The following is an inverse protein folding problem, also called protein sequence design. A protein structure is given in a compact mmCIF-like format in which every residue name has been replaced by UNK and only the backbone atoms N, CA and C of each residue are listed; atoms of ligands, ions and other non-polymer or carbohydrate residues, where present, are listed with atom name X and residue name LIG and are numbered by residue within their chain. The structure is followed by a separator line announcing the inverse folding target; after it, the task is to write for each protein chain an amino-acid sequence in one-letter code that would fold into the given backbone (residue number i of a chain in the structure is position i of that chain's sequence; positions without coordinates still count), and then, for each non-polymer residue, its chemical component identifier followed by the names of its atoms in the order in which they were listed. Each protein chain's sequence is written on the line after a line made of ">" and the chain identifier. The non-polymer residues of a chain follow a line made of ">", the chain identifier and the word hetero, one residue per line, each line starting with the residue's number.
data_IF_249937345199
#
_entry.id   IF_249937345199
#
_cell.length_a   1.000
_cell.length_b   1.000
_cell.length_c   1.000
_cell.angle_alpha   90.00
_cell.angle_beta   90.00
_cell.angle_gamma   90.00
#
_symmetry.space_group_name_H-M   'P 1'
#
loop_
_entity.id
_entity.type
_entity.pdbx_description
1 polymer ?
#
# COMPACT_ATOMS: atom_id res chain seq x y z
N UNK A 1 -18.05 -27.11 -4.09
CA UNK A 1 -18.59 -26.24 -4.89
C UNK A 1 -18.01 -25.05 -6.19
N UNK A 2 -16.97 -25.57 -5.97
CA UNK A 2 -16.16 -23.97 -6.41
C UNK A 2 -15.78 -24.26 -7.64
N UNK A 3 -15.09 -25.72 -7.98
CA UNK A 3 -14.22 -25.99 -9.29
C UNK A 3 -14.59 -25.47 -10.64
N UNK A 4 -15.63 -25.02 -10.93
CA UNK A 4 -16.65 -24.33 -12.21
C UNK A 4 -16.82 -23.28 -11.90
N UNK A 5 -16.45 -22.48 -10.78
CA UNK A 5 -16.42 -20.80 -10.36
C UNK A 5 -15.01 -20.16 -10.78
N UNK A 6 -14.05 -20.61 -10.95
CA UNK A 6 -12.95 -20.25 -10.92
C UNK A 6 -12.46 -20.11 -11.98
N UNK A 7 -13.66 -20.46 -13.67
CA UNK A 7 -13.37 -20.01 -15.14
C UNK A 7 -14.56 -19.00 -14.96
N UNK A 8 -15.49 -18.71 -14.17
CA UNK A 8 -16.39 -17.53 -14.55
C UNK A 8 -15.91 -15.93 -13.74
N UNK A 9 -14.67 -17.02 -12.34
CA UNK A 9 -13.91 -15.63 -11.57
C UNK A 9 -13.03 -15.05 -12.74
N UNK A 10 -12.49 -15.20 -13.38
CA UNK A 10 -11.31 -15.16 -14.63
C UNK A 10 -12.31 -14.18 -15.48
N UNK A 11 -12.88 -15.11 -15.77
CA UNK A 11 -13.80 -14.09 -16.87
C UNK A 11 -14.36 -13.19 -16.62
N UNK A 12 -15.03 -12.93 -15.36
CA UNK A 12 -15.44 -11.71 -14.99
C UNK A 12 -14.49 -10.63 -14.74
N UNK A 13 -13.09 -10.98 -14.47
CA UNK A 13 -12.15 -10.30 -14.39
C UNK A 13 -11.69 -9.57 -16.01
N UNK A 14 -11.30 -9.98 -16.71
CA UNK A 14 -11.17 -10.11 -17.42
C UNK A 14 -12.26 -9.78 -18.99
N UNK A 15 -13.19 -9.63 -18.17
CA UNK A 15 -14.63 -8.65 -19.59
C UNK A 15 -15.72 -8.44 -18.00
N UNK A 16 -15.35 -7.36 -17.54
CA UNK A 16 -15.91 -6.67 -16.91
C UNK A 16 -17.18 -6.24 -17.39
N UNK A 17 -18.52 -6.30 -16.70
CA UNK A 17 -19.80 -5.29 -17.26
C UNK A 17 -19.63 -3.62 -17.30
N UNK A 18 -18.57 -3.13 -16.48
CA UNK A 18 -18.20 -2.02 -16.02
C UNK A 18 -16.53 -1.65 -15.16
N UNK A 19 -15.99 -1.29 -15.88
CA UNK A 19 -14.31 -0.88 -16.06
C UNK A 19 -14.19 -0.66 -14.66
N UNK A 20 -13.24 -1.40 -13.72
CA UNK A 20 -12.83 -1.09 -12.28
C UNK A 20 -12.49 0.55 -12.07
N UNK A 21 -11.40 0.27 -12.70
CA UNK A 21 -10.98 1.94 -12.59
C UNK A 21 -11.82 3.44 -12.37
N UNK A 22 -12.74 3.58 -13.74
CA UNK A 22 -13.80 4.52 -13.72
C UNK A 22 -14.81 4.49 -12.72
N UNK A 23 -15.53 3.36 -12.35
CA UNK A 23 -16.36 3.11 -11.24
C UNK A 23 -15.83 3.24 -9.64
N UNK A 24 -14.64 3.00 -9.86
CA UNK A 24 -14.13 3.07 -8.36
C UNK A 24 -13.57 4.88 -7.97
N UNK A 25 -13.01 5.34 -9.53
CA UNK A 25 -13.10 6.93 -9.49
C UNK A 25 -14.28 7.66 -8.94
N UNK A 26 -15.40 7.04 -9.65
CA UNK A 26 -16.76 7.83 -9.72
C UNK A 26 -16.99 7.53 -8.30
N UNK A 27 -16.65 6.66 -7.25
CA UNK A 27 -17.55 6.51 -5.99
C UNK A 27 -16.21 7.27 -5.07
N UNK A 28 -15.39 7.91 -5.46
CA UNK A 28 -14.62 9.16 -4.55
C UNK A 28 -15.24 9.42 -3.36
N UNK A 29 -16.41 10.29 -3.91
CA UNK A 29 -17.17 10.91 -2.81
C UNK A 29 -17.77 9.75 -1.93
N UNK A 30 -18.79 8.88 -2.46
CA UNK A 30 -19.11 8.13 -1.24
C UNK A 30 -18.13 7.13 -0.81
N UNK A 31 -16.79 7.26 -1.32
CA UNK A 31 -16.04 6.36 -0.13
C UNK A 31 -15.24 6.66 0.75
N UNK A 32 -15.36 8.75 0.59
CA UNK A 32 -14.98 9.34 1.50
C UNK A 32 -16.45 9.59 3.04
N UNK A 33 -17.39 9.94 2.68
CA UNK A 33 -18.49 9.99 3.31
C UNK A 33 -18.80 8.67 4.09
N UNK A 34 -18.76 7.49 3.38
CA UNK A 34 -18.15 5.85 4.44
C UNK A 34 -17.54 5.86 5.42
N UNK A 35 -15.84 6.47 5.22
CA UNK A 35 -15.13 6.92 6.34
C UNK A 35 -15.27 7.33 6.69
N UNK A 36 -15.41 8.63 6.77
CA UNK A 36 -15.94 10.11 7.85
C UNK A 36 -16.83 9.59 8.72
N UNK A 37 -17.85 8.63 8.57
CA UNK A 37 -18.84 8.09 9.16
C UNK A 37 -18.47 6.75 10.15
N UNK A 38 -17.46 5.77 9.85
CA UNK A 38 -17.71 4.45 10.43
C UNK A 38 -16.19 5.30 11.11
N UNK A 39 -15.48 6.34 10.83
CA UNK A 39 -14.24 7.13 11.85
C UNK A 39 -15.21 7.56 13.23
N UNK A 40 -16.04 8.50 13.06
CA UNK A 40 -17.00 9.47 13.90
C UNK A 40 -17.90 8.28 14.84
N UNK A 41 -17.93 6.84 14.45
CA UNK A 41 -18.87 5.67 15.60
C UNK A 41 -17.52 5.02 15.73
N UNK A 42 -16.33 5.20 15.62
CA UNK A 42 -14.94 4.34 15.93
C UNK A 42 -15.34 2.79 15.49
N UNK A 43 -15.53 2.56 14.27
CA UNK A 43 -16.22 1.77 13.53
C UNK A 43 -15.10 0.30 13.69
N UNK A 44 -13.86 1.08 13.09
CA UNK A 44 -12.17 0.83 13.31
C UNK A 44 -12.51 -0.26 14.32
N UNK A 45 -11.38 0.43 15.61
CA UNK A 45 -11.44 0.04 16.75
C UNK A 45 -12.42 -0.90 17.12
N UNK A 46 -13.73 -0.45 17.14
CA UNK A 46 -14.93 -1.89 17.70
C UNK A 46 -13.80 -2.58 16.72
N UNK A 47 -14.59 -3.21 15.27
CA UNK A 47 -13.97 -4.10 14.44
C UNK A 47 -12.32 -4.99 15.27
N UNK A 48 -11.40 -3.91 15.08
CA UNK A 48 -10.35 -4.86 15.69
C UNK A 48 -10.79 -5.27 17.06
N UNK A 49 -11.29 -4.98 18.21
CA UNK A 49 -11.20 -5.22 19.35
C UNK A 49 -12.59 -6.82 19.32
N UNK A 50 -12.95 -6.59 18.14
CA UNK A 50 -14.06 -7.74 18.19
C UNK A 50 -13.12 -8.89 17.54
N UNK A 51 -12.14 -8.81 16.59
CA UNK A 51 -11.76 -9.68 15.83
C UNK A 51 -10.58 -10.18 16.80
N UNK A 52 -9.62 -9.50 17.69
CA UNK A 52 -8.64 -9.67 18.41
C UNK A 52 -7.48 -10.63 17.55
N UNK A 53 -6.32 -10.83 18.60
CA UNK A 53 -5.56 -11.57 17.48
C UNK A 53 -5.96 -12.73 17.02
N UNK A 54 -6.51 -13.59 17.52
CA UNK A 54 -6.40 -14.65 16.66
C UNK A 54 -7.07 -14.90 15.80
N UNK A 55 -8.29 -13.78 15.69
CA UNK A 55 -8.96 -14.12 14.23
C UNK A 55 -7.80 -13.96 12.90
N UNK A 56 -7.13 -12.51 13.45
CA UNK A 56 -5.99 -12.39 12.29
C UNK A 56 -4.62 -13.50 11.90
N UNK A 57 -4.45 -14.15 13.21
CA UNK A 57 -3.43 -15.02 13.24
C UNK A 57 -3.63 -16.24 12.38
N UNK A 58 -5.11 -16.91 13.08
CA UNK A 58 -5.64 -17.57 12.13
C UNK A 58 -5.81 -17.08 10.24
N UNK A 59 -6.47 -16.30 10.15
CA UNK A 59 -6.29 -15.78 8.60
C UNK A 59 -4.85 -15.65 8.10
N UNK A 60 -4.15 -15.15 8.80
CA UNK A 60 -2.50 -14.99 8.45
C UNK A 60 -1.80 -16.17 7.98
N UNK A 61 -1.77 -17.15 9.00
CA UNK A 61 -0.97 -18.59 8.57
C UNK A 61 -1.56 -19.17 7.46
N UNK A 62 -3.29 -19.30 7.53
CA UNK A 62 -3.73 -19.86 6.18
C UNK A 62 -4.06 -19.58 5.05
N UNK A 63 -3.66 -18.37 5.21
CA UNK A 63 -3.97 -17.59 3.32
C UNK A 63 -3.02 -16.96 3.29
N UNK A 64 -2.31 -16.42 4.07
CA UNK A 64 -0.71 -15.77 4.16
C UNK A 64 0.55 -15.71 2.95
N UNK A 65 0.53 -17.43 3.38
CA UNK A 65 2.05 -17.79 3.17
C UNK A 65 2.16 -17.67 1.30
N UNK A 66 0.63 -18.99 0.94
CA UNK A 66 0.67 -18.66 -0.32
C UNK A 66 0.64 -17.18 -1.08
N UNK A 67 -0.16 -16.55 -0.56
CA UNK A 67 -0.38 -15.01 -1.23
C UNK A 67 0.95 -14.52 -1.34
N UNK A 68 1.56 -14.31 -0.07
CA UNK A 68 2.99 -13.68 -0.32
C UNK A 68 3.74 -14.20 -1.33
N UNK A 69 4.13 -15.30 -1.11
CA UNK A 69 5.32 -15.76 -2.35
C UNK A 69 4.82 -15.77 -3.91
N UNK A 70 3.77 -15.89 -4.05
CA UNK A 70 2.52 -15.65 -5.31
C UNK A 70 2.67 -14.52 -5.95
N UNK A 71 2.15 -13.25 -4.77
CA UNK A 71 1.97 -12.02 -4.63
C UNK A 71 3.16 -11.26 -5.36
N UNK A 72 4.16 -11.43 -4.37
CA UNK A 72 5.58 -11.25 -4.38
C UNK A 72 6.37 -11.35 -5.98
N UNK A 73 5.98 -12.48 -6.35
CA UNK A 73 6.75 -12.71 -7.77
C UNK A 73 5.75 -12.01 -8.82
N UNK A 74 4.82 -11.89 -8.85
CA UNK A 74 4.18 -11.13 -9.53
C UNK A 74 4.33 -9.41 -9.95
N UNK A 75 4.29 -9.02 -8.44
CA UNK A 75 4.34 -7.52 -8.20
C UNK A 75 5.60 -6.94 -8.56
N UNK A 76 7.10 -7.26 -8.80
CA UNK A 76 8.04 -7.39 -9.08
C UNK A 76 8.23 -5.53 -9.85
N UNK A 77 8.01 -6.03 -11.10
CA UNK A 77 8.05 -5.14 -12.08
C UNK A 77 7.07 -3.88 -11.80
N UNK A 78 6.01 -3.80 -10.79
CA UNK A 78 5.18 -2.54 -10.37
C UNK A 78 5.77 -2.22 -9.66
N UNK A 79 6.49 -2.83 -8.58
CA UNK A 79 7.17 -2.32 -7.27
C UNK A 79 8.47 -1.37 -7.95
N UNK A 80 9.07 -1.82 -9.17
CA UNK A 80 10.31 -1.79 -9.52
C UNK A 80 9.67 0.01 -10.11
N UNK A 81 8.66 0.02 -10.87
CA UNK A 81 8.14 1.10 -11.27
C UNK A 81 7.39 2.25 -10.50
N UNK A 82 6.86 1.58 -9.28
CA UNK A 82 6.32 2.08 -8.41
C UNK A 82 7.18 3.08 -7.42
N UNK A 83 8.56 2.45 -7.21
CA UNK A 83 9.73 3.12 -6.84
C UNK A 83 10.64 3.72 -6.95
N UNK A 84 10.42 3.54 -8.47
CA UNK A 84 11.69 4.57 -9.55
C UNK A 84 11.60 5.83 -9.35
N UNK A 85 10.72 6.74 -9.19
CA UNK A 85 10.36 7.73 -8.71
C UNK A 85 11.21 8.33 -7.15
N UNK A 86 10.40 7.88 -6.41
CA UNK A 86 11.17 8.19 -4.90
C UNK A 86 12.84 7.18 -4.93
N UNK A 87 13.58 6.31 -6.03
CA UNK A 87 15.11 6.31 -6.14
C UNK A 87 15.63 7.50 -6.54
N UNK A 88 15.01 8.18 -7.56
CA UNK A 88 15.13 8.96 -8.47
C UNK A 88 15.20 10.14 -7.29
N UNK A 89 14.36 10.55 -6.54
CA UNK A 89 14.48 11.69 -6.20
C UNK A 89 15.83 11.55 -4.53
N UNK A 90 15.96 10.39 -4.40
CA UNK A 90 16.90 10.22 -3.61
C UNK A 90 18.38 10.63 -4.29
N UNK A 91 18.61 9.83 -5.13
CA UNK A 91 19.75 10.11 -6.52
C UNK A 91 19.88 11.46 -6.85
N UNK A 92 19.04 12.67 -6.91
CA UNK A 92 19.08 13.77 -6.75
C UNK A 92 19.17 14.86 -5.66
N UNK A 93 19.26 14.07 -4.47
CA UNK A 93 18.98 15.07 -3.08
C UNK A 93 20.50 15.13 -2.91
N UNK A 94 20.54 16.26 -2.69
CA UNK A 94 21.71 16.78 -1.93
C UNK A 94 21.83 17.00 -0.82
N UNK A 95 22.80 15.91 0.11
CA UNK A 95 23.32 15.43 1.32
C UNK A 95 24.27 16.19 1.58
N UNK A 96 24.28 17.82 1.31
CA UNK A 96 25.31 18.23 1.93
C UNK A 96 26.58 17.87 2.64
N UNK A 97 27.45 18.33 3.12
CA UNK A 97 29.00 17.64 3.51
C UNK A 97 28.67 16.68 4.79
N UNK A 98 29.48 15.73 4.24
CA UNK A 98 29.49 14.70 5.51
C UNK A 98 30.57 15.22 6.68
N UNK A 99 30.26 15.32 8.21
CA UNK A 99 31.17 15.30 9.12
C UNK A 99 31.88 14.16 9.41
N UNK A 100 32.59 14.03 10.74
CA UNK A 100 33.47 13.27 11.30
C UNK A 100 32.55 11.54 11.55
N UNK A 101 32.70 10.80 11.86
CA UNK A 101 31.69 9.71 12.57
C UNK A 101 31.21 9.87 13.62
N UNK A 102 29.69 9.83 14.24
CA UNK A 102 28.78 10.46 15.27
C UNK A 102 28.47 11.20 15.50
N UNK A 103 29.14 13.14 14.34
CA UNK A 103 28.79 13.66 14.50
C UNK A 103 27.54 14.47 14.79
N UNK A 104 26.56 14.61 15.09
CA UNK A 104 25.54 15.10 15.35
C UNK A 104 24.59 16.24 14.08
N UNK A 105 25.21 16.96 13.57
CA UNK A 105 24.89 17.49 12.02
C UNK A 105 25.00 16.81 10.61
N UNK A 106 25.83 15.06 10.71
CA UNK A 106 25.34 13.96 9.58
C UNK A 106 23.87 13.60 9.79
N UNK A 107 22.97 13.94 10.37
CA UNK A 107 21.73 13.54 10.68
C UNK A 107 20.87 14.52 9.82
N UNK A 108 21.32 15.48 9.39
CA UNK A 108 20.83 16.82 8.90
C UNK A 108 20.97 15.77 7.18
N UNK A 109 21.90 14.82 6.70
CA UNK A 109 21.77 14.22 5.69
C UNK A 109 20.11 13.32 5.50
N UNK A 110 19.79 13.02 6.40
CA UNK A 110 19.02 11.78 6.82
C UNK A 110 17.76 12.16 6.86
N UNK A 111 17.63 13.90 7.45
CA UNK A 111 16.53 14.77 7.18
C UNK A 111 16.67 15.23 5.42
N UNK A 112 17.40 15.68 4.82
CA UNK A 112 17.69 15.98 3.09
C UNK A 112 16.57 14.40 2.52
N UNK A 113 17.21 13.41 2.85
CA UNK A 113 16.37 12.21 2.16
C UNK A 113 14.87 12.10 2.38
N UNK A 114 14.69 12.34 3.78
CA UNK A 114 13.47 12.29 4.28
C UNK A 114 12.51 13.30 3.69
N UNK A 115 13.29 14.07 3.23
CA UNK A 115 12.70 15.38 2.81
C UNK A 115 12.27 15.27 1.25
N UNK A 116 13.31 14.65 0.31
CA UNK A 116 13.08 14.74 -0.91
C UNK A 116 12.24 13.63 -1.15
N UNK A 117 11.98 12.94 -0.63
CA UNK A 117 10.63 11.40 -0.49
C UNK A 117 9.71 12.18 -0.30
N UNK A 118 9.52 12.63 0.31
CA UNK A 118 7.75 13.56 0.95
C UNK A 118 7.59 14.26 0.02
N UNK A 119 8.40 15.18 -0.41
CA UNK A 119 8.40 15.98 -2.16
C UNK A 119 8.07 15.49 -2.77
N UNK A 120 8.25 14.38 -3.52
CA UNK A 120 8.05 13.56 -4.74
C UNK A 120 6.65 12.45 -4.06
N UNK A 121 6.54 12.09 -3.40
CA UNK A 121 5.46 11.37 -2.89
C UNK A 121 4.13 12.73 -2.80
N UNK A 122 4.25 13.75 -2.82
CA UNK A 122 3.18 15.09 -3.13
C UNK A 122 2.76 16.13 -3.84
N UNK A 123 3.67 15.37 -5.21
CA UNK A 123 3.81 16.00 -6.25
C UNK A 123 2.29 15.23 -6.91
#
# INVERSE_FOLDING_TARGET
>A
VTPMRTEDYKLGIQNPKRDWADETEAAKVNWKMGIDQAAAKDLFAKGVAKAGTNKWRDGALKKGPGRFAEGVMIAESDYEKGFAPYHAAIERADLGPRFPRRDPRNLNRVKAVVDALVAEKLK
#
